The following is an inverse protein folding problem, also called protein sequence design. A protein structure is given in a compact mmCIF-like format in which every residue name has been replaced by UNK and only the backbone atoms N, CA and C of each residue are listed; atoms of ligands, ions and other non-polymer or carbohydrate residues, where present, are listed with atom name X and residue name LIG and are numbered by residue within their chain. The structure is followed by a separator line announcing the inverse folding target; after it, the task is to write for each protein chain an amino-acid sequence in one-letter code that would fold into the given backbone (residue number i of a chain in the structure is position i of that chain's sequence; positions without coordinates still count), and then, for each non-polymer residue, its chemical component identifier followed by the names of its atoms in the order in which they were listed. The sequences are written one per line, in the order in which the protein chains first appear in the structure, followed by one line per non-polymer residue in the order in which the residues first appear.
data_IF_106563430239
#
_entry.id   IF_106563430239
#
_cell.length_a   1.000
_cell.length_b   1.000
_cell.length_c   1.000
_cell.angle_alpha   90.00
_cell.angle_beta   90.00
_cell.angle_gamma   90.00
#
_symmetry.space_group_name_H-M   'P 1'
#
loop_
_entity.id
_entity.type
_entity.pdbx_description
1 polymer ?
#
# COMPACT_ATOMS: atom_id res chain seq x y z
N UNK A 1 31.36 -63.36 53.65
CA UNK A 1 31.61 -62.01 52.99
C UNK A 1 30.68 -61.52 52.13
N UNK A 2 29.66 -60.54 52.65
CA UNK A 2 28.70 -60.30 51.61
C UNK A 2 28.74 -59.00 50.99
N UNK A 3 29.19 -58.66 49.83
CA UNK A 3 29.67 -57.40 48.84
C UNK A 3 28.41 -56.90 48.55
N UNK A 4 27.88 -55.61 48.94
CA UNK A 4 27.29 -54.76 49.14
C UNK A 4 28.02 -53.95 47.91
N UNK A 5 27.19 -54.03 46.57
CA UNK A 5 27.28 -53.30 45.17
C UNK A 5 26.60 -51.84 45.31
N UNK A 6 26.71 -51.05 45.30
CA UNK A 6 26.00 -49.12 45.18
C UNK A 6 25.69 -49.14 43.79
N UNK A 7 23.97 -49.54 43.69
CA UNK A 7 23.26 -48.95 42.48
C UNK A 7 23.83 -47.20 42.10
N UNK A 8 24.43 -47.40 41.30
CA UNK A 8 24.53 -45.37 40.86
C UNK A 8 23.07 -45.56 39.90
N UNK A 9 22.13 -44.97 40.70
CA UNK A 9 21.08 -43.76 39.78
C UNK A 9 21.69 -43.22 39.22
N UNK A 10 21.94 -43.39 37.58
CA UNK A 10 22.46 -42.40 36.39
C UNK A 10 20.81 -41.70 36.35
N UNK A 11 20.52 -40.27 37.02
CA UNK A 11 19.34 -39.51 36.90
C UNK A 11 19.84 -38.60 35.47
N UNK A 12 19.55 -39.30 34.47
CA UNK A 12 19.26 -38.74 32.81
C UNK A 12 18.31 -37.69 32.89
N UNK A 13 18.86 -36.31 33.29
CA UNK A 13 17.97 -35.04 32.80
C UNK A 13 18.21 -35.82 31.38
N UNK A 14 16.61 -35.97 30.74
CA UNK A 14 16.27 -35.08 29.60
C UNK A 14 15.67 -34.32 29.92
N UNK A 15 16.68 -33.14 29.41
CA UNK A 15 16.31 -31.80 28.82
C UNK A 15 15.54 -32.01 27.20
N UNK A 16 14.56 -32.09 27.66
CA UNK A 16 13.29 -32.27 26.51
C UNK A 16 13.49 -30.68 25.70
N UNK A 17 14.52 -30.75 24.86
CA UNK A 17 14.38 -28.97 23.82
C UNK A 17 13.29 -29.36 23.81
N UNK A 18 11.86 -28.56 24.48
CA UNK A 18 10.74 -28.45 23.79
C UNK A 18 11.00 -27.84 22.33
N UNK A 19 10.74 -28.07 21.18
CA UNK A 19 11.21 -27.35 19.90
C UNK A 19 10.07 -26.83 20.14
N UNK A 20 10.44 -25.09 20.56
CA UNK A 20 9.32 -24.08 20.38
C UNK A 20 8.56 -23.65 19.22
N UNK A 21 7.43 -24.33 19.23
CA UNK A 21 6.45 -23.98 17.79
C UNK A 21 6.74 -22.64 17.40
N UNK A 22 6.94 -22.42 15.72
CA UNK A 22 7.04 -21.01 14.98
C UNK A 22 6.32 -20.83 14.59
N UNK A 23 4.75 -19.78 15.56
CA UNK A 23 3.73 -19.22 14.88
C UNK A 23 4.27 -18.70 13.83
N UNK A 24 3.36 -18.83 12.64
CA UNK A 24 2.86 -18.15 11.68
C UNK A 24 2.10 -16.74 11.40
N UNK A 25 2.67 -15.26 10.91
CA UNK A 25 1.77 -14.33 10.42
C UNK A 25 1.89 -14.68 9.24
N UNK A 26 0.52 -14.32 8.39
CA UNK A 26 0.43 -13.92 7.26
C UNK A 26 -0.43 -12.59 7.14
N UNK A 27 0.53 -11.64 6.17
CA UNK A 27 -0.05 -10.25 6.37
C UNK A 27 0.11 -9.89 4.12
N UNK A 28 -1.37 -9.79 3.80
CA UNK A 28 -1.37 -9.11 2.34
C UNK A 28 -1.44 -7.64 2.64
N UNK A 29 -0.35 -7.57 1.50
CA UNK A 29 -0.33 -5.50 1.60
C UNK A 29 0.04 -5.13 0.40
N UNK A 30 -0.66 -3.56 0.31
CA UNK A 30 -0.23 -2.86 -0.99
C UNK A 30 1.40 -2.75 -1.07
N UNK A 31 1.72 -2.71 -2.49
CA UNK A 31 3.31 -2.49 -2.84
C UNK A 31 3.73 -1.63 -2.30
N UNK A 32 3.31 -0.74 -1.97
CA UNK A 32 4.08 0.88 -1.16
C UNK A 32 4.33 0.93 0.37
N UNK A 33 3.62 -0.30 0.51
CA UNK A 33 3.74 -0.90 2.01
C UNK A 33 5.15 -1.82 2.35
N UNK A 34 5.82 -2.26 1.21
CA UNK A 34 6.53 -3.68 1.32
C UNK A 34 7.95 -3.33 1.63
N UNK A 35 8.17 -2.20 1.95
CA UNK A 35 9.23 -2.05 3.09
C UNK A 35 8.83 -1.64 4.35
N UNK A 36 8.70 -0.32 4.71
CA UNK A 36 7.95 -0.24 6.26
C UNK A 36 7.16 -1.50 6.98
N UNK A 37 6.21 -2.26 5.94
CA UNK A 37 6.10 -3.65 6.70
C UNK A 37 7.22 -4.91 6.95
N UNK A 38 8.30 -4.80 5.53
CA UNK A 38 9.26 -5.40 6.39
C UNK A 38 10.33 -5.21 7.66
N UNK A 39 10.33 -4.26 7.81
CA UNK A 39 11.36 -3.56 8.96
C UNK A 39 10.23 -3.74 10.15
N UNK A 40 8.68 -3.63 9.93
CA UNK A 40 8.10 -3.71 11.20
C UNK A 40 8.47 -5.13 11.59
N UNK A 41 7.93 -5.99 10.60
CA UNK A 41 7.63 -7.24 10.82
C UNK A 41 9.20 -8.17 11.48
N UNK A 42 10.24 -8.03 10.61
CA UNK A 42 11.28 -8.18 11.73
C UNK A 42 11.35 -7.22 13.06
N UNK A 43 11.08 -6.65 13.72
CA UNK A 43 11.06 -5.72 14.68
C UNK A 43 10.07 -6.31 15.45
N UNK A 44 9.07 -6.64 14.84
CA UNK A 44 8.01 -7.50 15.80
C UNK A 44 8.69 -8.53 16.06
N UNK A 45 8.95 -9.53 15.35
CA UNK A 45 9.58 -11.08 15.25
C UNK A 45 10.45 -10.80 16.43
N UNK A 46 11.37 -9.89 16.60
CA UNK A 46 12.28 -9.51 17.71
C UNK A 46 11.83 -9.42 18.92
N UNK A 47 10.48 -8.51 18.83
CA UNK A 47 9.74 -8.15 19.81
C UNK A 47 9.19 -9.51 20.67
N UNK A 48 8.47 -10.33 19.74
CA UNK A 48 7.77 -11.53 20.55
C UNK A 48 8.95 -12.62 21.00
N UNK A 49 10.02 -12.89 20.17
CA UNK A 49 11.09 -13.31 20.53
C UNK A 49 11.80 -13.31 22.38
N UNK A 50 11.58 -11.98 22.51
CA UNK A 50 12.37 -11.36 24.22
C UNK A 50 11.25 -11.81 24.59
N UNK A 51 9.55 -12.22 24.56
CA UNK A 51 8.38 -12.74 25.26
C UNK A 51 8.76 -14.34 25.48
N UNK A 52 9.64 -14.96 24.56
CA UNK A 52 9.60 -16.44 24.40
C UNK A 52 8.84 -17.09 23.16
N UNK A 53 8.24 -16.11 22.59
CA UNK A 53 7.55 -16.34 21.36
C UNK A 53 8.51 -16.25 20.07
N UNK A 54 8.62 -17.58 19.39
CA UNK A 54 9.10 -17.44 18.51
C UNK A 54 8.13 -17.35 17.02
N UNK A 55 8.03 -16.21 16.43
CA UNK A 55 7.45 -15.67 15.33
C UNK A 55 7.62 -15.40 13.98
N UNK A 56 7.64 -15.94 12.88
CA UNK A 56 7.43 -15.62 11.65
C UNK A 56 6.28 -14.87 11.10
N UNK A 57 6.54 -13.62 10.01
CA UNK A 57 6.18 -13.17 9.34
C UNK A 57 5.76 -13.09 7.90
N UNK A 58 4.73 -13.98 6.93
CA UNK A 58 4.91 -13.94 5.47
C UNK A 58 4.10 -12.85 5.17
N UNK A 59 5.10 -12.05 4.12
CA UNK A 59 4.05 -10.89 3.58
C UNK A 59 4.08 -11.42 2.04
N UNK A 60 2.93 -10.88 1.25
CA UNK A 60 2.78 -11.22 0.25
C UNK A 60 1.99 -9.32 -0.33
N UNK A 61 3.12 -8.78 -1.62
CA UNK A 61 2.39 -7.48 -1.81
C UNK A 61 1.73 -7.79 -3.54
N UNK A 62 1.20 -6.72 -3.30
CA UNK A 62 -0.46 -6.61 -4.21
C UNK A 62 -0.54 -5.11 -4.51
N UNK A 63 -1.65 -5.43 -5.91
CA UNK A 63 -2.09 -3.87 -5.53
C UNK A 63 -3.19 -4.18 -4.47
N UNK A 64 -3.74 -2.97 -3.68
CA UNK A 64 -4.53 -2.87 -2.92
C UNK A 64 -6.07 -3.67 -3.09
N UNK A 65 -6.37 -3.65 -4.32
CA UNK A 65 -8.00 -4.42 -4.86
C UNK A 65 -7.49 -5.27 -4.55
N UNK A 66 -6.38 -5.63 -5.78
CA UNK A 66 -6.14 -7.40 -5.39
C UNK A 66 -5.91 -7.97 -4.18
N UNK A 67 -4.77 -7.48 -3.47
CA UNK A 67 -4.95 -7.98 -1.91
C UNK A 67 -6.53 -8.44 -1.09
N UNK A 68 -7.48 -7.01 -1.40
CA UNK A 68 -8.55 -7.70 -0.97
C UNK A 68 -9.44 -8.48 -1.33
N UNK A 69 -9.22 -8.51 -2.99
CA UNK A 69 -9.68 -9.90 -3.80
C UNK A 69 -9.33 -11.16 -3.79
N UNK A 70 -8.14 -11.38 -2.77
CA UNK A 70 -7.82 -12.80 -2.67
C UNK A 70 -8.91 -12.97 -1.30
N UNK A 71 -9.12 -11.91 -0.19
CA UNK A 71 -9.67 -12.69 0.68
C UNK A 71 -11.31 -13.06 0.10
N UNK A 72 -11.46 -11.78 -0.30
CA UNK A 72 -13.06 -12.04 -1.12
C UNK A 72 -13.54 -12.67 -1.90
N UNK A 73 -13.02 -12.93 -2.86
CA UNK A 73 -13.40 -13.60 -4.20
C UNK A 73 -12.82 -15.03 -4.38
N UNK A 74 -11.45 -15.09 -3.99
CA UNK A 74 -10.14 -15.81 -3.65
C UNK A 74 -10.56 -16.75 -2.49
N UNK A 75 -11.08 -16.46 -1.46
CA UNK A 75 -11.28 -16.44 0.13
C UNK A 75 -9.88 -17.63 0.53
N UNK A 76 -8.69 -17.05 0.13
CA UNK A 76 -7.26 -17.09 0.66
C UNK A 76 -7.09 -16.89 2.01
N UNK A 77 -6.69 -17.59 2.92
CA UNK A 77 -6.43 -17.34 4.30
C UNK A 77 -5.39 -16.03 4.54
N UNK A 78 -5.72 -15.50 6.12
CA UNK A 78 -4.88 -14.24 5.75
C UNK A 78 -5.07 -13.35 7.18
N UNK A 79 -3.91 -13.03 8.02
CA UNK A 79 -4.46 -12.30 9.02
C UNK A 79 -4.39 -10.96 9.66
N UNK A 80 -3.60 -10.42 8.41
CA UNK A 80 -3.86 -9.16 8.22
C UNK A 80 -3.69 -9.08 6.73
N UNK A 81 -4.59 -7.39 6.75
CA UNK A 81 -4.46 -6.99 5.28
C UNK A 81 -4.58 -5.31 5.54
N UNK A 82 -3.57 -5.03 4.97
CA UNK A 82 -2.74 -3.58 4.69
C UNK A 82 -3.16 -3.03 3.44
N UNK A 83 -4.07 -1.77 3.15
CA UNK A 83 -4.33 -1.66 1.90
C UNK A 83 -3.90 0.42 1.63
N UNK A 84 -3.88 0.81 0.62
CA UNK A 84 -3.26 2.11 0.29
C UNK A 84 -4.34 3.01 0.59
N UNK A 85 -5.37 2.26 0.27
CA UNK A 85 -6.76 3.20 0.39
C UNK A 85 -7.81 2.27 1.46
N UNK A 86 -7.99 2.99 2.59
CA UNK A 86 -8.54 2.11 3.72
C UNK A 86 -10.01 1.82 3.38
N UNK A 87 -10.64 2.81 2.27
CA UNK A 87 -12.50 2.97 2.15
C UNK A 87 -12.49 1.23 1.69
N UNK A 88 -11.57 0.65 0.97
CA UNK A 88 -11.49 -0.40 0.61
C UNK A 88 -11.66 -1.42 1.58
N UNK A 89 -11.45 -1.20 2.60
CA UNK A 89 -12.18 -2.41 3.38
C UNK A 89 -13.44 -2.50 3.78
N UNK A 90 -14.07 -1.25 4.17
CA UNK A 90 -15.16 -1.36 4.65
C UNK A 90 -15.94 -1.47 3.05
N UNK A 91 -15.95 -0.93 2.27
CA UNK A 91 -16.79 -1.46 0.61
C UNK A 91 -16.48 -2.92 0.38
N UNK A 92 -15.76 -3.44 0.36
CA UNK A 92 -15.20 -4.50 -0.38
C UNK A 92 -15.02 -5.56 1.12
N UNK A 93 -14.74 -5.42 1.76
CA UNK A 93 -14.49 -6.75 3.19
C UNK A 93 -16.00 -6.53 4.68
N UNK A 94 -16.52 -5.19 4.58
CA UNK A 94 -17.11 -5.19 5.80
C UNK A 94 -18.28 -5.21 5.21
N UNK A 95 -19.19 -5.98 5.99
CA UNK A 95 -18.91 -7.15 7.48
C UNK A 95 -18.59 -7.75 7.21
N UNK A 96 -18.87 -8.59 5.52
CA UNK A 96 -18.87 -10.64 5.96
C UNK A 96 -17.11 -10.70 6.28
N UNK A 97 -16.33 -10.22 5.34
CA UNK A 97 -14.69 -10.51 5.83
C UNK A 97 -14.19 -9.79 6.75
N UNK A 98 -14.70 -8.38 7.24
CA UNK A 98 -13.59 -7.93 8.65
C UNK A 98 -14.91 -7.12 9.14
N UNK A 99 -14.15 -6.95 10.57
CA UNK A 99 -15.42 -5.91 11.33
C UNK A 99 -15.25 -4.97 11.57
N UNK A 100 -14.02 -4.65 11.26
CA UNK A 100 -13.29 -2.61 11.95
C UNK A 100 -12.13 -2.52 10.47
N UNK A 101 -11.95 -1.37 10.44
CA UNK A 101 -11.31 -0.55 9.34
C UNK A 101 -10.46 0.23 10.67
N UNK A 102 -8.65 0.56 10.36
CA UNK A 102 -8.18 1.41 10.93
C UNK A 102 -7.43 1.85 9.95
N UNK A 103 -7.36 3.29 9.40
CA UNK A 103 -6.46 4.18 8.81
C UNK A 103 -5.40 4.74 9.81
N UNK A 104 -4.69 4.59 9.35
CA UNK A 104 -3.48 4.91 10.31
C UNK A 104 -2.19 5.73 9.42
N UNK A 105 -1.88 5.26 8.17
CA UNK A 105 -0.60 6.33 7.54
C UNK A 105 -1.51 7.06 6.94
N UNK A 106 -0.21 8.13 5.93
CA UNK A 106 -0.47 9.10 4.33
C UNK A 106 0.26 8.96 4.10
N UNK A 107 0.05 9.65 2.71
CA UNK A 107 0.98 9.86 1.84
C UNK A 107 0.34 10.65 0.44
N UNK A 108 1.05 11.24 -0.52
CA UNK A 108 0.72 12.18 -1.47
C UNK A 108 1.36 11.22 -2.79
N UNK A 109 0.65 11.84 -3.66
CA UNK A 109 1.38 11.24 -5.03
C UNK A 109 2.01 12.22 -6.05
N UNK A 110 3.44 12.07 -6.40
CA UNK A 110 4.50 12.62 -6.93
C UNK A 110 4.55 11.62 -8.42
N UNK A 111 5.25 12.57 -9.24
CA UNK A 111 5.96 12.39 -10.78
C UNK A 111 7.29 12.03 -10.32
N UNK A 112 7.52 10.44 -10.16
CA UNK A 112 9.06 10.32 -10.30
C UNK A 112 9.89 9.56 -11.75
N UNK A 113 11.26 10.19 -11.28
CA UNK A 113 12.18 9.84 -12.65
C UNK A 113 13.56 9.81 -12.33
N UNK A 114 14.34 9.39 -13.32
CA UNK A 114 15.62 9.31 -13.27
C UNK A 114 16.24 10.36 -13.83
N UNK A 115 17.75 10.43 -13.55
CA UNK A 115 18.87 11.27 -14.12
C UNK A 115 18.95 10.55 -15.79
N UNK A 116 18.50 9.79 -16.37
CA UNK A 116 18.68 9.54 -17.43
C UNK A 116 16.91 9.93 -18.32
N UNK A 117 16.10 10.27 -17.33
CA UNK A 117 14.99 10.25 -18.57
C UNK A 117 15.19 11.64 -19.45
N UNK A 118 13.99 11.70 -20.34
CA UNK A 118 14.11 12.83 -21.19
C UNK A 118 13.54 13.92 -20.26
N UNK A 119 14.50 15.26 -20.55
CA UNK A 119 14.22 16.49 -20.15
C UNK A 119 14.30 16.13 -18.58
N UNK A 120 14.76 15.20 -17.88
CA UNK A 120 15.30 15.39 -16.25
C UNK A 120 15.50 16.41 -15.81
N UNK A 121 16.11 17.85 -16.35
CA UNK A 121 16.75 18.88 -16.44
C UNK A 121 15.88 20.01 -16.37
N UNK A 122 14.95 19.76 -16.94
CA UNK A 122 13.77 21.09 -17.49
C UNK A 122 12.84 20.49 -16.62
N UNK A 123 12.06 19.36 -15.98
CA UNK A 123 10.88 19.08 -15.48
C UNK A 123 10.84 19.83 -14.21
N UNK A 124 9.41 20.61 -13.92
CA UNK A 124 9.22 21.02 -12.39
C UNK A 124 7.36 20.83 -12.07
N UNK A 125 7.15 21.24 -10.87
CA UNK A 125 6.14 21.57 -10.60
C UNK A 125 4.77 22.21 -11.33
N UNK A 126 5.46 23.24 -12.27
CA UNK A 126 4.48 23.68 -13.31
C UNK A 126 4.66 23.43 -14.78
N UNK A 127 5.24 22.45 -14.96
CA UNK A 127 5.59 21.57 -16.51
C UNK A 127 5.35 20.21 -17.09
N UNK A 128 5.16 19.88 -15.65
CA UNK A 128 5.32 17.91 -15.53
C UNK A 128 4.69 17.51 -16.90
N UNK A 129 3.15 18.30 -16.80
CA UNK A 129 2.20 17.46 -17.91
C UNK A 129 2.68 17.99 -19.45
N UNK A 130 3.51 18.95 -19.52
CA UNK A 130 3.65 19.32 -20.73
C UNK A 130 4.81 18.29 -21.02
N UNK A 131 5.53 18.32 -20.26
CA UNK A 131 7.39 17.24 -20.49
C UNK A 131 6.54 16.05 -20.46
N UNK A 132 5.49 15.31 -19.97
CA UNK A 132 5.01 14.14 -20.58
C UNK A 132 3.89 14.38 -21.70
N UNK A 133 3.40 15.22 -22.30
CA UNK A 133 2.95 15.53 -23.38
C UNK A 133 3.83 15.21 -24.55
N UNK A 134 5.05 15.97 -24.81
CA UNK A 134 6.52 15.33 -25.48
C UNK A 134 6.03 14.23 -26.30
N UNK A 135 6.73 14.70 -27.45
CA UNK A 135 6.84 13.22 -28.61
C UNK A 135 8.34 12.44 -28.03
N UNK A 136 7.90 11.42 -28.00
CA UNK A 136 8.94 10.28 -27.83
C UNK A 136 9.04 9.75 -25.86
N UNK A 137 8.59 11.28 -25.05
CA UNK A 137 8.02 10.73 -23.88
C UNK A 137 7.35 9.66 -23.42
N UNK A 138 7.62 8.58 -22.45
CA UNK A 138 6.58 7.65 -21.98
C UNK A 138 6.56 7.45 -20.53
N UNK A 139 5.73 7.30 -19.63
CA UNK A 139 5.03 7.76 -18.09
C UNK A 139 4.11 6.85 -18.24
N UNK A 140 3.99 6.29 -17.34
CA UNK A 140 3.27 5.24 -16.34
C UNK A 140 2.39 5.01 -15.27
N UNK A 141 1.61 4.33 -14.88
CA UNK A 141 1.16 4.07 -13.65
C UNK A 141 0.66 2.62 -13.32
N UNK A 142 0.06 2.74 -12.22
CA UNK A 142 -0.57 1.24 -11.65
C UNK A 142 -1.73 1.15 -12.17
N UNK A 143 -2.39 0.00 -12.95
CA UNK A 143 -3.39 -0.36 -13.19
C UNK A 143 -4.94 0.09 -12.25
N UNK A 144 -5.69 1.16 -12.64
CA UNK A 144 -6.81 1.67 -11.55
C UNK A 144 -7.85 0.45 -11.37
N UNK A 145 -8.08 -0.37 -11.96
CA UNK A 145 -8.65 -1.53 -11.61
C UNK A 145 -8.05 -2.57 -10.79
N UNK A 146 -6.94 -2.49 -10.03
CA UNK A 146 -6.03 -3.43 -9.11
C UNK A 146 -5.07 -2.53 -8.05
N UNK A 147 -5.36 -1.35 -8.23
CA UNK A 147 -4.40 -0.43 -7.74
C UNK A 147 -4.56 1.03 -7.11
N UNK A 148 -4.52 1.73 -5.98
CA UNK A 148 -5.05 2.83 -5.67
C UNK A 148 -3.94 3.51 -6.47
N UNK A 149 -3.12 3.51 -6.44
CA UNK A 149 -1.87 4.25 -6.90
C UNK A 149 -2.45 4.90 -8.50
N UNK A 150 -2.92 3.94 -8.97
CA UNK A 150 -3.31 4.00 -10.83
C UNK A 150 -4.89 4.64 -10.87
N UNK A 151 -5.95 4.48 -9.99
CA UNK A 151 -6.92 6.00 -9.83
C UNK A 151 -6.69 7.00 -9.65
N UNK A 152 -5.57 7.31 -8.37
CA UNK A 152 -5.04 8.62 -8.20
C UNK A 152 -4.30 9.26 -8.86
N UNK A 153 -3.29 8.12 -9.68
CA UNK A 153 -2.42 8.98 -11.00
C UNK A 153 -3.40 9.88 -11.76
N UNK A 154 -4.93 8.89 -12.32
CA UNK A 154 -5.98 9.64 -13.01
C UNK A 154 -6.85 10.96 -12.23
N UNK A 155 -6.83 10.69 -11.12
CA UNK A 155 -7.48 11.80 -10.17
C UNK A 155 -6.58 12.95 -10.61
N UNK A 156 -5.13 12.44 -10.29
CA UNK A 156 -4.35 13.78 -10.45
C UNK A 156 -4.32 14.60 -11.84
N UNK A 157 -4.32 14.08 -12.66
CA UNK A 157 -4.21 14.39 -14.11
C UNK A 157 -5.68 15.16 -14.53
N UNK A 158 -6.87 14.39 -13.48
CA UNK A 158 -7.95 15.88 -13.91
C UNK A 158 -8.35 16.52 -12.88
N UNK A 159 -7.42 16.65 -12.04
CA UNK A 159 -7.10 17.87 -10.87
C UNK A 159 -6.25 19.18 -11.67
N UNK A 160 -5.67 18.40 -12.52
CA UNK A 160 -4.63 19.28 -13.15
C UNK A 160 -5.09 19.75 -13.67
N UNK A 161 -6.64 19.43 -14.78
CA UNK A 161 -7.46 20.34 -15.32
C UNK A 161 -7.55 22.11 -15.17
N UNK A 162 -8.01 21.93 -14.11
CA UNK A 162 -9.35 22.83 -13.20
C UNK A 162 -7.27 23.59 -12.57
N UNK A 163 -6.51 22.88 -12.02
CA UNK A 163 -5.37 23.58 -11.45
C UNK A 163 -4.64 24.60 -12.22
N UNK A 164 -4.39 23.98 -13.32
CA UNK A 164 -3.13 24.76 -14.71
C UNK A 164 -4.11 25.22 -15.85
N UNK A 165 -5.11 25.13 -15.98
CA UNK A 165 -6.57 25.39 -16.88
C UNK A 165 -5.79 25.11 -18.10
N UNK A 166 -5.86 24.04 -18.55
CA UNK A 166 -5.09 23.39 -19.56
C UNK A 166 -5.89 21.66 -19.89
N UNK A 167 -5.66 21.64 -21.07
CA UNK A 167 -6.91 20.25 -20.89
C UNK A 167 -5.86 18.65 -20.64
N UNK A 168 -5.06 18.91 -19.37
CA UNK A 168 -3.93 18.35 -19.31
C UNK A 168 -4.89 16.43 -19.13
N UNK A 169 -5.77 16.41 -18.70
CA UNK A 169 -6.84 15.09 -18.80
C UNK A 169 -6.79 13.93 -19.92
N UNK A 170 -7.25 15.07 -20.88
CA UNK A 170 -7.61 14.35 -22.75
C UNK A 170 -6.10 14.43 -23.09
N UNK A 171 -5.35 15.72 -23.25
CA UNK A 171 -3.83 15.65 -23.31
C UNK A 171 -3.41 14.26 -23.09
N UNK A 172 -3.15 13.69 -21.77
CA UNK A 172 -2.60 13.11 -21.25
C UNK A 172 -2.93 11.33 -21.40
N UNK A 173 -4.21 11.47 -20.90
CA UNK A 173 -5.28 10.30 -20.57
C UNK A 173 -6.33 9.70 -21.68
N UNK A 174 -7.22 10.50 -22.63
CA UNK A 174 -7.83 10.44 -23.22
C UNK A 174 -7.28 10.09 -24.67
N UNK A 175 -6.14 10.80 -25.31
CA UNK A 175 -6.12 10.80 -26.38
C UNK A 175 -4.84 9.41 -26.88
N UNK A 176 -4.53 8.99 -25.27
CA UNK A 176 -3.14 7.73 -25.58
C UNK A 176 -3.51 6.28 -25.02
N UNK A 177 -5.38 6.54 -24.29
CA UNK A 177 -5.97 5.31 -23.79
C UNK A 177 -7.31 5.08 -23.97
N UNK A 178 -7.95 4.35 -23.84
CA UNK A 178 -9.51 4.09 -23.74
C UNK A 178 -10.44 4.84 -22.83
N UNK A 179 -9.40 5.12 -21.60
CA UNK A 179 -10.39 5.70 -20.18
C UNK A 179 -10.53 7.45 -20.79
N UNK A 180 -12.36 7.06 -20.44
CA UNK A 180 -12.63 8.84 -20.71
C UNK A 180 -13.12 9.33 -19.11
N UNK A 181 -13.47 11.06 -19.62
CA UNK A 181 -14.04 11.83 -18.37
C UNK A 181 -15.50 12.33 -18.95
N UNK A 182 -16.21 12.71 -17.97
CA UNK A 182 -17.75 13.11 -18.33
C UNK A 182 -17.68 14.46 -17.16
N UNK A 183 -17.58 15.25 -17.15
CA UNK A 183 -17.18 16.29 -16.14
C UNK A 183 -15.90 15.89 -15.26
N UNK A 184 -16.69 15.95 -14.12
CA UNK A 184 -15.25 15.38 -13.11
C UNK A 184 -15.53 13.90 -12.38
N UNK A 185 -15.93 12.91 -13.25
CA UNK A 185 -16.23 11.76 -13.30
C UNK A 185 -15.22 10.56 -14.15
N UNK A 186 -13.88 10.13 -13.69
CA UNK A 186 -13.38 9.25 -14.92
C UNK A 186 -13.67 7.86 -15.00
N UNK A 187 -14.27 7.71 -16.03
CA UNK A 187 -14.92 5.88 -16.64
C UNK A 187 -13.59 4.89 -16.73
N UNK A 188 -13.19 4.43 -16.12
CA UNK A 188 -12.16 3.12 -16.23
C UNK A 188 -12.56 2.17 -17.08
N UNK A 189 -12.56 1.56 -18.13
CA UNK A 189 -12.83 0.14 -18.50
C UNK A 189 -12.46 -0.89 -17.80
N UNK A 190 -13.23 -2.54 -17.89
CA UNK A 190 -12.15 -3.53 -17.51
C UNK A 190 -10.39 -3.53 -17.75
N UNK A 191 -10.59 -3.25 -19.21
CA UNK A 191 -9.52 -3.84 -20.03
C UNK A 191 -8.54 -1.91 -20.37
N UNK A 192 -8.22 -1.96 -19.95
CA UNK A 192 -7.30 -0.52 -20.89
C UNK A 192 -6.51 -0.73 -21.73
N UNK A 193 -7.10 -0.20 -22.61
CA UNK A 193 -5.93 -0.11 -23.99
C UNK A 193 -5.06 0.86 -24.20
N UNK A 194 -3.73 1.01 -24.01
CA UNK A 194 -3.13 1.95 -24.53
C UNK A 194 -2.54 2.34 -26.21
N UNK A 195 -1.86 3.15 -26.53
CA UNK A 195 -0.92 3.65 -27.87
C UNK A 195 0.53 3.40 -27.58
N UNK A 196 0.95 3.10 -26.46
CA UNK A 196 2.45 2.98 -26.14
C UNK A 196 2.67 3.91 -25.61
N UNK A 197 2.27 5.00 -25.46
CA UNK A 197 2.87 5.97 -24.73
C UNK A 197 2.47 6.12 -22.92
N UNK A 198 1.98 5.42 -22.50
CA UNK A 198 1.84 5.34 -21.09
C UNK A 198 1.68 3.56 -20.70
N UNK A 199 2.45 3.54 -20.22
CA UNK A 199 2.37 1.79 -19.70
C UNK A 199 2.00 1.84 -18.06
N UNK A 200 1.27 0.62 -18.41
CA UNK A 200 0.53 0.13 -17.32
C UNK A 200 0.76 -0.83 -16.29
N UNK A 201 0.90 -0.91 -15.23
CA UNK A 201 1.50 -2.13 -14.50
C UNK A 201 0.43 -2.79 -13.26
N UNK A 202 0.43 -3.98 -13.03
CA UNK A 202 -0.60 -4.42 -11.98
C UNK A 202 -0.73 -3.54 -10.89
N UNK A 203 0.53 -3.16 -10.27
CA UNK A 203 0.68 -2.47 -8.48
C UNK A 203 2.41 -1.13 -9.34
N UNK A 204 2.12 -0.48 -8.34
CA UNK A 204 2.80 1.01 -8.78
C UNK A 204 4.21 0.51 -8.93
N UNK A 205 4.75 -0.57 -7.74
CA UNK A 205 5.91 -0.90 -7.58
C UNK A 205 7.11 -1.19 -8.95
N UNK A 206 5.84 -2.09 -9.52
CA UNK A 206 6.29 -2.90 -10.89
C UNK A 206 7.31 -1.82 -12.02
N UNK A 207 6.49 -0.57 -11.90
CA UNK A 207 7.24 0.72 -12.80
C UNK A 207 8.82 0.63 -12.13
N UNK A 208 8.78 0.61 -11.06
CA UNK A 208 10.47 1.04 -10.77
C UNK A 208 11.56 0.25 -11.80
N UNK A 209 10.94 -1.05 -11.71
CA UNK A 209 12.34 -1.50 -13.33
C UNK A 209 12.22 -0.97 -14.22
N UNK A 210 10.74 -0.52 -14.88
CA UNK A 210 11.01 0.18 -15.77
C UNK A 210 11.58 1.53 -16.28
N UNK A 211 11.19 2.31 -15.15
CA UNK A 211 12.12 3.75 -15.00
C UNK A 211 13.99 2.79 -15.19
N UNK A 212 14.47 2.78 -14.43
CA UNK A 212 15.60 2.16 -13.64
C UNK A 212 16.27 1.39 -15.83
N UNK A 213 15.34 0.29 -16.28
CA UNK A 213 15.81 0.33 -17.57
C UNK A 213 15.79 1.01 -18.69
N UNK A 214 15.26 2.50 -18.45
CA UNK A 214 14.95 3.46 -19.41
C UNK A 214 14.14 2.75 -20.37
N UNK A 215 12.98 2.14 -20.02
CA UNK A 215 11.61 1.58 -20.89
C UNK A 215 10.17 2.46 -20.57
N UNK A 216 10.36 3.77 -18.96
CA UNK A 216 9.63 4.50 -19.16
C UNK A 216 10.54 5.68 -19.07
N UNK A 217 10.17 7.13 -18.69
CA UNK A 217 10.71 8.26 -18.67
C UNK A 217 10.48 8.71 -17.03
N UNK A 218 9.05 8.18 -16.81
CA UNK A 218 8.25 8.95 -15.86
C UNK A 218 7.09 7.79 -15.25
N UNK A 219 7.16 8.29 -14.04
CA UNK A 219 5.76 7.17 -13.36
C UNK A 219 5.38 7.75 -12.15
N UNK A 220 4.02 7.33 -12.01
CA UNK A 220 2.83 8.60 -10.78
C UNK A 220 3.32 7.58 -9.41
N UNK A 221 3.84 7.87 -8.38
CA UNK A 221 4.64 7.04 -7.66
C UNK A 221 3.88 7.56 -6.26
N UNK A 222 3.91 7.31 -5.26
CA UNK A 222 3.78 7.73 -3.89
C UNK A 222 4.98 8.22 -3.28
N UNK A 223 5.08 9.36 -2.63
CA UNK A 223 5.90 10.05 -1.85
C UNK A 223 6.95 9.34 -1.35
N UNK A 224 6.35 8.28 -0.23
CA UNK A 224 7.60 7.38 0.43
C UNK A 224 8.32 6.99 -0.64
N UNK A 225 8.01 5.69 -1.45
CA UNK A 225 8.28 4.76 -2.28
C UNK A 225 9.56 5.70 -2.99
N UNK A 226 9.23 6.89 -3.11
CA UNK A 226 10.37 8.04 -4.01
C UNK A 226 11.75 8.04 -3.06
N UNK A 227 10.95 8.63 -2.08
CA UNK A 227 12.23 8.33 -1.08
C UNK A 227 12.98 7.61 -0.75
N UNK A 228 11.88 6.16 -0.54
CA UNK A 228 12.63 4.78 -0.40
C UNK A 228 13.99 4.29 -0.91
N UNK A 229 13.21 4.95 -2.69
CA UNK A 229 13.98 4.41 -3.78
C UNK A 229 15.42 5.33 -3.96
N UNK A 230 15.02 6.38 -3.11
CA UNK A 230 16.57 7.73 -3.49
C UNK A 230 16.06 8.11 -5.52
N UNK A 231 14.53 7.74 -5.98
CA UNK A 231 14.86 8.51 -7.12
C UNK A 231 14.44 9.98 -7.33
N UNK A 232 14.34 10.75 -8.23
CA UNK A 232 14.05 12.07 -8.46
C UNK A 232 12.77 12.15 -8.18
N UNK A 233 12.13 13.00 -8.03
CA UNK A 233 10.22 13.31 -8.31
C UNK A 233 10.27 14.67 -7.79
N UNK A 234 8.99 15.13 -9.21
CA UNK A 234 8.67 16.45 -8.60
C UNK A 234 7.17 16.02 -8.05
N UNK A 235 7.44 17.20 -7.32
CA UNK A 235 6.34 17.15 -5.93
C UNK A 235 5.29 17.98 -6.70
N UNK A 236 4.08 17.48 -6.71
CA UNK A 236 3.02 17.93 -7.11
C UNK A 236 2.38 19.10 -6.49
N UNK A 237 1.56 20.23 -6.74
CA UNK A 237 0.84 21.42 -6.17
C UNK A 237 -0.44 20.17 -4.99
N UNK A 238 -0.19 20.82 -3.96
CA UNK A 238 -1.08 20.35 -2.73
C UNK A 238 -2.87 20.14 -2.94
N UNK A 239 -2.91 21.15 -4.29
CA UNK A 239 -4.36 21.36 -4.61
C UNK A 239 -4.69 19.28 -5.45
N UNK A 240 -3.86 19.23 -6.24
CA UNK A 240 -3.58 17.90 -6.85
C UNK A 240 -3.34 16.56 -6.34
N UNK A 241 -1.98 16.95 -5.15
CA UNK A 241 -1.58 15.41 -4.98
C UNK A 241 -2.09 14.38 -4.22
N UNK A 242 -3.19 15.18 -3.26
CA UNK A 242 -4.33 13.75 -2.49
C UNK A 242 -3.47 13.53 -1.48
N UNK A 243 -2.11 14.50 -0.92
CA UNK A 243 -1.86 14.37 0.35
C UNK A 243 -2.35 15.17 1.43
N UNK A 244 -3.18 16.49 1.31
CA UNK A 244 -3.46 17.44 1.93
C UNK A 244 -5.02 16.93 2.68
N UNK A 245 -5.12 17.02 3.80
CA UNK A 245 -6.73 16.92 4.59
C UNK A 245 -6.98 17.64 4.89
N UNK A 246 -6.37 19.25 4.12
CA UNK A 246 -7.23 20.71 4.28
C UNK A 246 -7.79 20.73 2.48
N UNK A 247 -7.63 19.72 1.23
CA UNK A 247 -7.84 19.96 0.16
C UNK A 247 -8.80 19.40 -0.21
N UNK A 248 -10.21 20.21 -0.81
CA UNK A 248 -10.84 19.50 -1.24
C UNK A 248 -10.88 18.92 -2.79
N UNK A 249 -11.08 17.54 -3.20
CA UNK A 249 -10.67 17.00 -4.76
C UNK A 249 -12.02 16.39 -5.28
N UNK A 250 -12.63 17.19 -6.40
CA UNK A 250 -13.72 17.45 -6.92
C UNK A 250 -13.84 16.42 -7.91
N UNK A 251 -12.95 15.11 -8.15
CA UNK A 251 -12.97 14.90 -8.82
C UNK A 251 -13.34 12.71 -8.81
N UNK A 252 -14.01 12.11 -9.08
CA UNK A 252 -14.71 10.98 -8.88
C UNK A 252 -13.88 9.91 -10.10
N UNK A 253 -13.60 8.70 -9.57
CA UNK A 253 -13.82 7.12 -10.67
C UNK A 253 -14.50 6.31 -10.54
N UNK A 254 -15.28 5.96 -11.88
CA UNK A 254 -15.71 4.95 -11.85
C UNK A 254 -15.39 3.43 -12.06
N UNK A 255 -14.94 2.51 -11.64
CA UNK A 255 -14.89 0.98 -12.35
C UNK A 255 -15.66 0.73 -12.66
N UNK A 256 -15.80 0.93 -14.53
CA UNK A 256 -16.84 -0.11 -14.49
C UNK A 256 -17.27 -1.34 -14.39
N UNK A 257 -15.85 -2.28 -14.44
CA UNK A 257 -16.16 -3.78 -14.35
C UNK A 257 -16.94 -3.95 -12.83
N UNK A 258 -17.01 -3.18 -11.42
CA UNK A 258 -17.49 -2.95 -10.50
C UNK A 258 -18.88 -1.76 -9.84
N UNK A 259 -18.52 -1.28 -11.12
CA UNK A 259 -20.10 -0.18 -10.76
C UNK A 259 -19.85 0.90 -9.31
N UNK A 260 -18.62 0.88 -9.25
CA UNK A 260 -18.68 1.72 -8.07
C UNK A 260 -17.81 2.22 -8.04
N UNK A 261 -18.19 3.95 -7.41
CA UNK A 261 -17.45 5.58 -7.86
C UNK A 261 -16.40 5.57 -7.09
N UNK A 262 -15.40 6.34 -6.84
CA UNK A 262 -14.42 5.99 -5.80
C UNK A 262 -13.84 7.77 -5.39
N UNK A 263 -14.40 8.46 -5.20
CA UNK A 263 -13.84 9.22 -4.86
C UNK A 263 -12.89 9.97 -4.37
N UNK A 264 -12.08 11.07 -4.60
CA UNK A 264 -11.11 11.51 -4.51
C UNK A 264 -11.35 12.07 -2.98
N UNK A 265 -9.89 11.71 -2.48
CA UNK A 265 -9.55 11.99 -0.76
C UNK A 265 -8.27 11.96 -0.37
N UNK A 266 -8.06 12.29 0.65
CA UNK A 266 -6.37 12.73 1.15
C UNK A 266 -5.89 11.47 1.29
N UNK A 267 -4.96 10.75 0.88
CA UNK A 267 -4.69 9.24 1.02
C UNK A 267 -4.79 9.02 2.44
N UNK A 268 -5.16 7.99 2.68
CA UNK A 268 -4.67 7.21 3.81
C UNK A 268 -4.91 5.66 3.84
N UNK A 269 -3.82 4.70 4.41
CA UNK A 269 -4.05 3.79 4.27
C UNK A 269 -4.34 2.72 5.42
N UNK A 270 -4.99 1.91 5.06
CA UNK A 270 -5.87 1.10 5.91
C UNK A 270 -5.59 -0.24 6.41
N UNK A 271 -5.50 -0.73 7.41
CA UNK A 271 -5.15 -2.15 7.99
C UNK A 271 -6.78 -2.91 8.93
N UNK A 272 -6.90 -4.20 8.31
CA UNK A 272 -7.91 -4.78 9.18
C UNK A 272 -7.19 -6.54 9.90
N UNK A 273 -7.96 -7.05 10.81
CA UNK A 273 -7.94 -8.70 10.61
C UNK A 273 -9.51 -8.68 9.66
N UNK A 274 -8.96 -9.94 8.78
CA UNK A 274 -10.28 -10.74 8.60
C UNK A 274 -10.70 -11.85 9.49
N UNK A 275 -11.97 -11.71 8.88
CA UNK A 275 -12.52 -13.05 10.13
C UNK A 275 -12.24 -14.13 9.62
N UNK A 276 -11.78 -14.55 9.05
CA UNK A 276 -10.76 -15.91 8.66
C UNK A 276 -9.66 -16.15 8.99
N UNK A 277 -8.86 -15.24 9.33
CA UNK A 277 -7.89 -15.44 10.11
C UNK A 277 -7.75 -16.43 11.29
N UNK A 278 -6.52 -17.30 11.29
CA UNK A 278 -6.42 -18.16 11.89
C UNK A 278 -5.71 -17.99 13.00
N UNK A 279 -4.46 -16.68 13.14
CA UNK A 279 -3.91 -16.10 14.12
C UNK A 279 -4.56 -15.23 14.66
N UNK A 280 -5.82 -15.34 14.98
CA UNK A 280 -6.05 -13.81 15.52
C UNK A 280 -5.45 -12.73 16.65
N UNK A 281 -5.22 -13.68 17.84
CA UNK A 281 -4.50 -13.35 18.90
C UNK A 281 -2.94 -12.63 18.82
N UNK A 282 -2.48 -13.57 17.58
CA UNK A 282 -0.84 -12.78 16.88
C UNK A 282 -1.19 -11.61 16.38
N UNK A 283 -2.42 -11.61 15.13
CA UNK A 283 -2.45 -10.66 14.35
C UNK A 283 -3.47 -9.00 15.23
N UNK A 284 -3.44 -9.65 16.39
CA UNK A 284 -4.00 -8.84 17.02
C UNK A 284 -2.70 -7.80 17.98
N UNK A 285 -1.49 -8.46 18.51
CA UNK A 285 -0.75 -7.98 18.98
C UNK A 285 0.29 -7.53 17.46
N UNK A 286 0.41 -7.75 16.48
CA UNK A 286 1.01 -7.16 15.69
C UNK A 286 0.18 -5.81 14.85
N UNK A 287 -0.85 -5.96 14.98
CA UNK A 287 -1.86 -4.76 15.02
C UNK A 287 -1.30 -3.73 15.86
N UNK A 288 -1.24 -4.04 17.08
CA UNK A 288 -1.03 -3.46 18.65
C UNK A 288 0.57 -3.09 18.54
N UNK A 289 1.41 -3.61 17.73
CA UNK A 289 2.86 -3.04 17.49
C UNK A 289 2.62 -2.66 16.62
N UNK A 290 2.21 -2.21 15.11
CA UNK A 290 2.29 -1.63 13.91
C UNK A 290 2.04 -0.05 14.83
N UNK A 291 0.77 0.07 15.33
CA UNK A 291 0.40 1.36 15.54
C UNK A 291 1.23 1.77 16.55
N UNK A 292 1.76 1.34 17.25
CA UNK A 292 2.38 1.93 18.58
C UNK A 292 4.25 2.04 18.00
N UNK A 293 4.78 0.81 18.31
CA UNK A 293 6.05 0.48 18.14
C UNK A 293 6.48 0.95 16.68
N UNK A 294 5.50 0.69 15.53
CA UNK A 294 5.78 0.49 14.54
C UNK A 294 5.64 1.94 13.87
N UNK A 295 5.24 2.82 14.04
CA UNK A 295 5.21 4.36 14.01
C UNK A 295 6.27 4.89 13.30
N UNK A 296 7.69 4.99 14.50
CA UNK A 296 8.80 5.22 14.13
C UNK A 296 9.26 4.80 13.07
N UNK A 297 9.16 3.37 13.05
CA UNK A 297 9.65 2.26 11.83
C UNK A 297 9.35 2.88 10.26
N UNK A 298 7.90 3.11 10.25
CA UNK A 298 7.09 3.77 9.23
C UNK A 298 7.43 5.13 9.28
N UNK A 299 7.66 6.13 9.47
CA UNK A 299 8.52 7.63 9.88
C UNK A 299 9.66 7.48 9.35
N UNK A 300 10.45 6.71 9.87
CA UNK A 300 11.90 6.39 9.02
C UNK A 300 12.19 5.75 7.72
N UNK A 301 10.85 4.76 7.28
CA UNK A 301 10.74 4.66 5.60
C UNK A 301 9.81 5.87 5.67
N UNK A 302 10.25 6.82 5.64
CA UNK A 302 9.35 7.93 4.68
C UNK A 302 7.73 8.08 4.86
N UNK A 303 7.31 7.14 5.32
CA UNK A 303 5.90 6.94 5.55
C UNK A 303 5.13 7.70 6.47
N UNK A 304 4.35 8.92 6.26
CA UNK A 304 4.26 9.32 7.98
C UNK A 304 2.46 8.91 8.44
N UNK A 305 2.47 8.49 9.82
CA UNK A 305 1.45 8.12 10.17
C UNK A 305 0.44 9.32 10.55
N UNK A 306 -0.71 8.90 10.50
CA UNK A 306 -1.77 10.15 11.21
C UNK A 306 -1.73 10.68 12.69
N UNK A 307 -2.05 11.72 12.86
CA UNK A 307 -1.87 12.38 14.48
C UNK A 307 -2.86 11.02 15.15
N UNK A 308 -3.93 10.93 14.00
CA UNK A 308 -5.02 9.83 15.12
C UNK A 308 -5.72 9.11 14.60
N UNK A 309 -5.72 7.96 14.52
CA UNK A 309 -6.01 6.64 13.52
C UNK A 309 -7.90 7.17 13.11
N UNK A 310 -8.05 6.76 12.06
CA UNK A 310 -9.56 6.47 11.27
C UNK A 310 -9.72 5.35 12.09
N UNK A 311 -11.16 5.04 13.01
CA UNK A 311 -11.36 3.96 13.03
C UNK A 311 -13.25 3.89 12.19
N UNK A 312 -13.13 2.46 12.01
CA UNK A 312 -14.54 2.10 11.45
C UNK A 312 -14.73 0.71 12.00
N UNK A 313 -16.26 0.52 12.19
CA UNK A 313 -16.39 -0.60 12.88
C UNK A 313 -15.90 -0.88 14.21
N UNK A 314 -16.01 -2.26 14.85
CA UNK A 314 -15.74 -2.77 16.18
C UNK A 314 -14.66 -3.08 15.64
N UNK A 315 -13.36 -2.53 16.87
CA UNK A 315 -12.22 -3.32 17.06
C UNK A 315 -12.02 -4.28 18.00
N UNK A 316 -10.93 -5.27 17.94
CA UNK A 316 -10.71 -5.76 19.21
C UNK A 316 -10.32 -5.73 20.74
N UNK A 317 -10.81 -5.66 21.51
CA UNK A 317 -10.49 -4.72 23.11
C UNK A 317 -8.89 -5.02 23.11
N UNK A 318 -8.41 -5.69 22.92
CA UNK A 318 -6.64 -5.43 22.53
C UNK A 318 -5.85 -4.56 21.67
N UNK A 319 -7.09 -3.70 20.96
CA UNK A 319 -5.87 -2.42 20.03
C UNK A 319 -6.87 -1.44 20.73
N UNK A 320 -8.03 -1.21 21.19
CA UNK A 320 -8.77 -0.26 21.61
C UNK A 320 -7.99 0.72 22.49
N UNK A 321 -6.80 0.20 23.29
CA UNK A 321 -6.55 0.64 24.40
C UNK A 321 -4.76 1.79 23.14
N UNK A 322 -4.77 1.42 22.42
CA UNK A 322 -3.80 2.05 21.23
C UNK A 322 -4.34 2.82 19.90
N UNK A 323 -5.59 3.49 20.16
CA UNK A 323 -6.51 3.62 19.16
C UNK A 323 -6.79 5.13 19.59
N UNK A 324 -7.09 5.25 21.28
CA UNK A 324 -7.86 6.37 22.01
C UNK A 324 -7.21 7.55 21.72
#
# INVERSE_FOLDING_TARGET
MRRWLPILILLLFLSGCAQQKTEKLIVFHAGSLSKPLADVSKAFEDYMAKKGVRVEVFREASGSVDAVRKVTDLHRRVDVVAVADYTLIPKMMMPKYAEFCIGFATNEVVLVYTNSSRYANEINSSNWFKILAKKGVKFGFSNPNRDPCGYRALMVMKLADDYYHEPVFETLVENNTNVRAKGNVIYVPPEIETNGKIVIRPKETDLLGLLESHSIDYAFEYRSLAMQQHLRFVELPKEINLGSPKESYNVSVLLEFKGKEIRAKPIVYGVTIPKNAEHKELAIEFLKFLLTRGREIFEKDYQRFLPKPIVIGKVPKGIESVIG
#
